data_IF_955955224594
#
_entry.id   IF_955955224594
#
_cell.length_a   1.000
_cell.length_b   1.000
_cell.length_c   1.000
_cell.angle_alpha   90.00
_cell.angle_beta   90.00
_cell.angle_gamma   90.00
#
_symmetry.space_group_name_H-M   'P 1'
#
loop_
_entity.id
_entity.type
_entity.pdbx_description
1 polymer ?
#
# COMPACT_ATOMS: atom_id res chain seq x y z
N UNK A 1 -1.93 -17.86 -8.51
CA UNK A 1 -0.67 -16.77 -7.65
C UNK A 1 0.13 -18.13 -6.58
N UNK A 2 -1.11 -18.61 -5.66
CA UNK A 2 0.14 -19.80 -5.08
C UNK A 2 0.72 -20.69 -5.87
N UNK A 3 -0.08 -21.52 -6.85
CA UNK A 3 0.78 -22.65 -7.72
C UNK A 3 1.87 -21.59 -8.71
N UNK A 4 2.27 -20.46 -8.73
CA UNK A 4 3.07 -20.05 -9.86
C UNK A 4 4.55 -20.72 -10.18
N UNK A 5 5.09 -21.04 -11.29
CA UNK A 5 6.54 -21.20 -11.33
C UNK A 5 7.00 -20.12 -11.01
N UNK A 6 7.06 -18.78 -10.87
CA UNK A 6 7.68 -17.51 -10.06
C UNK A 6 7.47 -17.74 -8.53
N UNK A 7 7.10 -19.24 -7.74
CA UNK A 7 6.63 -18.91 -6.29
C UNK A 7 8.26 -19.42 -5.86
N UNK A 8 8.62 -18.32 -5.14
CA UNK A 8 10.15 -18.49 -3.91
C UNK A 8 9.35 -20.31 -3.25
N UNK A 9 10.12 -21.16 -3.20
CA UNK A 9 10.16 -22.10 -2.33
C UNK A 9 11.35 -22.65 -1.38
N UNK A 10 12.02 -21.86 -1.57
CA UNK A 10 13.24 -21.96 -0.50
C UNK A 10 13.82 -20.58 -0.25
N UNK A 11 15.09 -20.48 0.85
CA UNK A 11 15.62 -19.44 0.76
C UNK A 11 16.62 -19.30 0.23
N UNK A 12 17.26 -18.16 -0.70
CA UNK A 12 18.08 -17.92 -1.67
C UNK A 12 19.17 -16.91 -1.08
N UNK A 13 20.29 -16.82 -1.74
CA UNK A 13 21.07 -16.04 -1.11
C UNK A 13 22.11 -15.36 -2.70
N UNK A 14 22.10 -14.48 -2.46
CA UNK A 14 23.14 -13.72 -4.17
C UNK A 14 24.32 -14.46 -3.89
N UNK A 15 24.48 -14.67 -4.68
CA UNK A 15 26.28 -16.11 -4.86
C UNK A 15 27.51 -14.76 -4.01
N UNK A 16 27.17 -13.36 -4.51
CA UNK A 16 28.75 -12.15 -4.12
C UNK A 16 28.10 -12.16 -2.97
N UNK A 17 27.18 -12.21 -2.18
CA UNK A 17 26.65 -11.95 -0.92
C UNK A 17 27.24 -13.02 0.15
N UNK A 18 26.67 -14.19 -0.54
CA UNK A 18 27.30 -15.38 -0.11
C UNK A 18 28.98 -15.87 0.28
N UNK A 19 29.49 -15.31 -0.80
CA UNK A 19 31.21 -15.15 -1.23
C UNK A 19 31.57 -14.19 -0.03
N UNK A 20 31.55 -12.96 -0.23
CA UNK A 20 32.31 -11.69 -0.23
C UNK A 20 31.43 -10.73 1.01
N UNK A 21 30.28 -10.65 1.42
CA UNK A 21 29.35 -10.19 2.43
C UNK A 21 29.05 -8.84 2.11
N UNK A 22 29.11 -7.68 2.35
CA UNK A 22 28.99 -6.34 2.41
C UNK A 22 29.87 -5.95 1.23
N UNK A 23 31.16 -6.49 0.40
CA UNK A 23 32.28 -6.26 -0.08
C UNK A 23 31.80 -6.64 -1.53
N UNK A 24 30.23 -7.02 -1.67
CA UNK A 24 29.77 -7.44 -2.86
C UNK A 24 28.79 -6.66 -3.38
N UNK A 25 28.46 -5.62 -3.14
CA UNK A 25 27.58 -4.49 -3.07
C UNK A 25 27.16 -4.15 -4.57
N UNK A 26 28.26 -4.29 -5.98
CA UNK A 26 28.34 -4.15 -7.09
C UNK A 26 27.44 -4.71 -8.00
N UNK A 27 27.39 -6.22 -7.33
CA UNK A 27 26.95 -7.29 -8.27
C UNK A 27 25.47 -7.32 -8.02
N UNK A 28 24.92 -6.70 -7.25
CA UNK A 28 23.03 -6.39 -7.09
C UNK A 28 22.60 -6.16 -8.56
N UNK A 29 21.32 -7.53 -8.33
CA UNK A 29 20.50 -7.34 -10.06
C UNK A 29 21.43 -8.08 -11.28
N UNK A 30 22.46 -8.32 -11.02
CA UNK A 30 23.07 -8.81 -12.26
C UNK A 30 23.55 -10.96 -11.72
N UNK A 31 24.14 -10.44 -10.47
CA UNK A 31 24.92 -12.14 -10.10
C UNK A 31 23.56 -13.17 -10.06
N UNK A 32 23.46 -13.94 -10.02
CA UNK A 32 22.61 -15.74 -9.63
C UNK A 32 22.22 -15.44 -8.27
N UNK A 33 21.52 -15.98 -7.56
CA UNK A 33 20.95 -16.54 -6.05
C UNK A 33 21.39 -17.97 -6.18
N UNK A 34 22.10 -18.38 -5.33
CA UNK A 34 21.98 -19.61 -5.04
C UNK A 34 21.05 -20.37 -3.15
N UNK A 35 20.64 -21.36 -3.33
CA UNK A 35 19.91 -21.41 -2.89
C UNK A 35 20.22 -22.14 -1.42
N UNK A 36 19.75 -22.04 -0.39
CA UNK A 36 20.43 -22.40 0.55
C UNK A 36 19.22 -22.89 1.91
N UNK A 37 20.19 -23.46 3.00
CA UNK A 37 18.88 -23.90 4.21
C UNK A 37 18.69 -22.43 4.86
N UNK A 38 17.06 -22.92 5.54
CA UNK A 38 16.37 -21.93 6.36
C UNK A 38 17.87 -21.44 7.67
N UNK A 39 18.20 -22.41 8.08
CA UNK A 39 19.50 -21.95 9.17
C UNK A 39 20.72 -20.63 8.14
N UNK A 40 21.10 -21.47 7.44
CA UNK A 40 22.28 -20.83 6.42
C UNK A 40 21.98 -18.80 6.71
N UNK A 41 20.63 -18.69 5.82
CA UNK A 41 19.10 -17.69 5.61
C UNK A 41 19.75 -16.63 7.21
N UNK A 42 19.08 -17.63 7.88
CA UNK A 42 19.11 -17.01 9.08
C UNK A 42 20.11 -16.34 10.24
N UNK A 43 21.00 -17.13 9.76
CA UNK A 43 22.10 -17.00 10.62
C UNK A 43 23.13 -15.79 9.88
N UNK A 44 23.02 -15.71 8.27
CA UNK A 44 23.24 -14.75 7.78
C UNK A 44 22.54 -13.19 7.88
N UNK A 45 21.39 -13.21 8.37
CA UNK A 45 20.22 -11.76 8.63
C UNK A 45 20.57 -11.55 10.14
N UNK A 46 20.72 -12.20 11.25
CA UNK A 46 20.92 -11.89 12.13
C UNK A 46 22.66 -11.34 12.27
N UNK A 47 23.56 -12.17 11.53
CA UNK A 47 24.87 -11.45 11.99
C UNK A 47 24.38 -10.02 11.06
N UNK A 48 23.87 -9.75 10.06
CA UNK A 48 24.07 -9.05 9.40
C UNK A 48 23.23 -7.52 10.05
N UNK A 49 22.16 -7.85 11.31
CA UNK A 49 21.40 -7.54 11.78
C UNK A 49 22.26 -6.88 13.12
N UNK A 50 23.46 -7.91 13.65
CA UNK A 50 23.45 -7.34 14.79
C UNK A 50 24.95 -6.76 14.65
N UNK A 51 25.69 -6.80 13.50
CA UNK A 51 26.63 -5.56 12.83
C UNK A 51 26.40 -4.80 13.02
N UNK A 52 25.56 -4.41 11.85
CA UNK A 52 25.09 -3.22 11.75
C UNK A 52 24.32 -2.26 13.40
N UNK A 53 23.61 -2.71 14.25
CA UNK A 53 23.28 -2.50 15.37
C UNK A 53 24.67 -2.30 16.33
N UNK A 54 25.75 -3.09 16.18
CA UNK A 54 26.76 -2.45 16.99
C UNK A 54 27.94 -1.68 15.98
N UNK A 55 28.26 -1.47 14.89
CA UNK A 55 28.49 -0.72 14.33
C UNK A 55 28.32 0.60 13.81
N UNK A 56 26.30 0.89 13.57
CA UNK A 56 26.03 2.31 13.44
C UNK A 56 24.52 2.49 14.28
N UNK A 57 24.43 1.68 15.25
CA UNK A 57 23.20 1.61 15.89
C UNK A 57 22.35 1.29 15.41
N UNK A 58 20.96 1.95 15.74
CA UNK A 58 19.64 1.24 15.18
C UNK A 58 19.11 2.16 14.17
N UNK A 59 19.39 3.20 14.13
CA UNK A 59 19.23 4.66 13.46
C UNK A 59 19.93 3.97 12.09
N UNK A 60 20.92 3.16 11.80
CA UNK A 60 21.20 2.94 10.55
C UNK A 60 20.30 1.51 10.32
N UNK A 61 19.19 1.36 10.68
CA UNK A 61 18.34 -0.01 10.52
C UNK A 61 16.93 0.66 9.85
N UNK A 62 17.09 0.57 8.58
CA UNK A 62 15.41 1.34 7.69
C UNK A 62 14.37 0.39 7.72
N UNK A 63 13.01 0.84 8.54
CA UNK A 63 12.14 -0.42 8.71
C UNK A 63 10.91 0.25 8.20
N UNK A 64 10.95 1.45 7.09
CA UNK A 64 9.22 1.60 6.79
C UNK A 64 9.13 0.77 5.41
N UNK A 65 9.53 0.16 4.85
CA UNK A 65 8.60 -0.96 4.27
C UNK A 65 7.77 -0.95 4.03
N UNK A 66 7.50 0.10 2.79
CA UNK A 66 5.97 0.49 2.48
C UNK A 66 5.83 -0.65 0.93
N UNK A 67 4.60 -0.89 0.94
CA UNK A 67 4.06 -1.72 0.10
C UNK A 67 2.64 -2.45 0.69
N UNK A 68 1.76 -2.34 -0.32
CA UNK A 68 0.37 -3.57 0.11
C UNK A 68 1.28 -4.91 0.59
N UNK A 69 0.53 -5.06 1.60
CA UNK A 69 0.82 -6.57 1.68
C UNK A 69 -0.63 -7.47 1.68
N UNK A 70 -0.70 -8.66 2.12
CA UNK A 70 -2.06 -9.10 2.39
C UNK A 70 -2.81 -9.04 3.12
N UNK A 71 -3.92 -8.89 2.66
CA UNK A 71 -4.82 -8.72 3.81
C UNK A 71 -5.05 -9.48 5.28
N UNK A 72 -4.89 -8.76 6.53
CA UNK A 72 -4.85 -9.94 7.64
C UNK A 72 -4.01 -8.93 8.76
N UNK A 73 -4.94 -9.35 10.22
CA UNK A 73 -4.60 -8.21 11.30
C UNK A 73 -3.49 -9.08 12.12
N UNK A 74 -3.07 -10.63 12.33
CA UNK A 74 -1.89 -10.98 12.86
C UNK A 74 -0.74 -10.94 11.49
N UNK A 75 -1.24 -11.84 10.53
CA UNK A 75 -0.41 -11.63 9.67
C UNK A 75 -0.47 -10.65 8.41
N UNK A 76 -0.28 -9.05 8.83
CA UNK A 76 0.16 -7.74 8.10
C UNK A 76 1.44 -7.91 8.16
N UNK A 77 2.53 -8.27 7.10
CA UNK A 77 4.32 -8.57 7.03
C UNK A 77 4.69 -6.94 7.67
N UNK A 78 3.93 -5.92 6.82
CA UNK A 78 4.54 -4.95 7.62
C UNK A 78 4.58 -4.16 9.65
N UNK A 79 3.49 -4.80 9.85
CA UNK A 79 3.16 -5.25 11.05
C UNK A 79 4.18 -5.81 11.94
N UNK A 80 4.15 -6.87 11.44
CA UNK A 80 5.76 -7.87 12.18
C UNK A 80 6.73 -7.58 11.81
N UNK A 81 7.21 -7.09 10.80
CA UNK A 81 8.70 -6.50 10.79
C UNK A 81 9.00 -5.49 11.60
N UNK A 82 7.48 -4.46 11.50
CA UNK A 82 7.93 -3.32 12.72
C UNK A 82 8.12 -3.84 14.24
N UNK A 83 6.96 -4.88 14.58
CA UNK A 83 6.98 -5.59 16.23
C UNK A 83 9.09 -6.43 16.04
N UNK A 84 9.25 -6.76 15.00
CA UNK A 84 10.51 -6.97 15.10
C UNK A 84 11.74 -6.32 15.37
N UNK A 85 11.82 -5.63 14.86
CA UNK A 85 12.69 -4.30 14.84
C UNK A 85 12.30 -3.13 15.96
N UNK A 86 10.93 -2.99 16.10
CA UNK A 86 10.60 -2.45 18.06
C UNK A 86 11.64 -3.71 18.90
N UNK A 87 11.26 -5.07 18.72
CA UNK A 87 11.73 -5.69 19.69
C UNK A 87 13.39 -5.75 19.57
N UNK A 88 13.88 -5.58 18.65
CA UNK A 88 15.58 -5.77 18.23
C UNK A 88 16.30 -4.45 18.75
N UNK A 89 15.64 -3.10 19.29
CA UNK A 89 15.94 -2.44 19.97
C UNK A 89 15.58 -0.63 19.18
N UNK A 90 14.74 -0.90 17.75
CA UNK A 90 14.29 0.19 17.56
C UNK A 90 14.39 0.48 15.90
N UNK A 91 14.28 1.27 15.17
CA UNK A 91 14.97 1.35 13.32
C UNK A 91 14.78 2.71 13.27
N UNK A 92 14.42 3.35 11.82
CA UNK A 92 14.09 4.49 10.77
C UNK A 92 12.62 4.23 10.52
N UNK A 93 11.60 4.59 10.73
CA UNK A 93 10.62 4.59 9.73
C UNK A 93 10.48 5.70 8.73
N UNK A 94 9.58 4.83 7.82
CA UNK A 94 8.78 6.00 6.90
C UNK A 94 7.67 7.15 7.16
N UNK A 95 7.50 8.24 6.91
CA UNK A 95 6.09 9.25 7.05
C UNK A 95 5.57 9.15 5.64
N UNK A 96 4.06 9.60 5.52
CA UNK A 96 3.50 9.30 3.99
C UNK A 96 3.39 8.19 3.66
N UNK A 97 3.26 8.22 2.62
CA UNK A 97 2.46 7.53 1.25
C UNK A 97 2.94 7.95 -0.01
N UNK A 98 2.67 6.81 -1.07
CA UNK A 98 2.50 7.11 -2.49
C UNK A 98 1.50 7.59 -2.84
N UNK A 99 0.56 7.27 -1.96
CA UNK A 99 -0.88 7.79 -2.72
C UNK A 99 -1.70 9.00 -2.77
N UNK A 100 -1.20 9.28 -1.12
CA UNK A 100 -1.98 11.16 -0.65
C UNK A 100 -0.69 11.77 -0.44
N UNK A 101 0.44 11.30 -0.27
CA UNK A 101 1.65 11.88 0.35
C UNK A 101 1.52 13.38 0.35
N UNK A 102 1.34 14.50 -0.81
CA UNK A 102 1.27 15.82 -0.41
C UNK A 102 0.25 16.51 -0.01
N UNK A 103 -0.98 15.97 0.05
CA UNK A 103 -2.46 15.79 0.40
C UNK A 103 -2.07 15.91 2.20
N UNK A 104 -1.29 14.82 2.37
CA UNK A 104 -1.38 14.77 4.07
C UNK A 104 -0.89 15.78 4.56
N UNK A 105 0.53 16.37 4.01
CA UNK A 105 1.06 17.70 4.45
C UNK A 105 0.29 18.99 4.21
N UNK A 106 -0.58 19.05 3.30
CA UNK A 106 -0.99 20.70 2.72
C UNK A 106 -2.12 20.79 3.40
N UNK A 107 -3.11 19.51 4.05
CA UNK A 107 -4.37 19.85 4.52
C UNK A 107 -4.26 20.47 5.71
N UNK A 108 -3.65 19.95 6.57
CA UNK A 108 -3.81 20.79 7.84
C UNK A 108 -3.88 22.54 7.49
N UNK A 109 -3.15 22.39 7.17
CA UNK A 109 -2.91 24.02 6.93
C UNK A 109 -4.08 25.05 6.02
N UNK A 110 -4.82 23.99 5.27
CA UNK A 110 -6.24 24.75 4.42
C UNK A 110 -7.19 24.78 4.63
N UNK A 111 -7.64 23.32 5.41
CA UNK A 111 -8.75 22.49 5.80
C UNK A 111 -8.55 22.37 7.38
N UNK A 112 -7.42 22.57 8.37
CA UNK A 112 -7.36 22.19 9.40
C UNK A 112 -7.07 20.81 10.43
N UNK A 113 -7.13 20.07 8.80
CA UNK A 113 -7.20 18.00 9.11
C UNK A 113 -6.47 17.80 8.33
N UNK A 114 -5.01 16.48 8.66
CA UNK A 114 -4.53 15.96 7.79
C UNK A 114 -5.66 14.41 7.31
N UNK A 115 -6.90 14.15 7.64
CA UNK A 115 -7.44 13.21 7.15
C UNK A 115 -8.39 13.66 6.23
N UNK A 116 -7.75 13.49 4.76
CA UNK A 116 -8.35 13.26 3.81
C UNK A 116 -9.28 12.45 3.01
N UNK A 117 -8.85 11.12 3.85
CA UNK A 117 -9.57 10.09 3.60
C UNK A 117 -10.53 9.75 4.05
N UNK A 118 -11.14 10.16 5.57
CA UNK A 118 -12.40 10.58 6.25
C UNK A 118 -13.07 11.24 5.69
N UNK A 119 -13.24 12.80 5.00
CA UNK A 119 -13.84 13.45 4.76
C UNK A 119 -15.09 13.28 3.97
N UNK A 120 -15.50 11.96 3.82
CA UNK A 120 -16.78 11.73 2.76
C UNK A 120 -17.88 11.92 3.90
N UNK A 121 -18.83 12.31 2.77
CA UNK A 121 -20.19 12.29 3.28
C UNK A 121 -20.65 10.78 2.65
N UNK A 122 -21.69 9.97 3.42
CA UNK A 122 -22.42 8.84 2.89
C UNK A 122 -23.13 9.16 1.72
N UNK A 123 -22.74 8.00 0.89
CA UNK A 123 -23.39 7.51 -0.40
C UNK A 123 -24.97 8.60 -0.69
N UNK A 124 -25.74 7.92 1.08
CA UNK A 124 -26.59 7.90 0.89
C UNK A 124 -27.81 9.17 1.05
N UNK A 125 -26.92 10.28 1.58
CA UNK A 125 -27.34 11.77 1.51
C UNK A 125 -27.11 12.13 0.10
N UNK A 126 -25.93 11.76 -0.82
CA UNK A 126 -25.40 12.36 -1.72
C UNK A 126 -26.60 11.84 -2.82
N UNK A 127 -27.21 10.94 -2.70
CA UNK A 127 -28.32 10.73 -3.60
C UNK A 127 -29.45 11.03 -3.00
N UNK A 128 -29.55 11.65 -2.19
CA UNK A 128 -31.51 12.01 -1.90
C UNK A 128 -31.20 13.66 -1.68
N UNK A 129 -29.86 14.37 -1.30
CA UNK A 129 -29.79 15.61 -1.36
C UNK A 129 -28.81 16.57 -2.72
N UNK A 130 -28.05 16.05 -3.22
CA UNK A 130 -27.55 16.25 -4.65
C UNK A 130 -27.80 16.51 -5.71
N UNK A 131 -27.81 17.31 -6.80
CA UNK A 131 -28.30 17.46 -8.19
C UNK A 131 -27.32 17.68 -8.96
N UNK A 132 -26.27 17.67 -8.47
CA UNK A 132 -25.27 17.67 -10.21
C UNK A 132 -23.54 17.25 -9.18
N UNK A 133 -22.89 16.21 -9.21
CA UNK A 133 -21.66 15.24 -9.23
C UNK A 133 -20.38 15.88 -10.22
N UNK A 134 -19.50 16.92 -9.54
CA UNK A 134 -18.57 16.98 -10.65
C UNK A 134 -16.79 15.87 -9.33
N UNK A 135 -16.41 14.92 -10.83
CA UNK A 135 -15.63 14.06 -10.31
C UNK A 135 -13.88 14.64 -11.29
N UNK A 136 -13.64 15.44 -10.20
CA UNK A 136 -12.18 15.97 -10.34
C UNK A 136 -11.06 15.04 -10.09
N UNK A 137 -10.02 14.57 -10.93
CA UNK A 137 -8.87 13.90 -10.43
C UNK A 137 -9.30 11.93 -10.40
N UNK A 138 -10.13 12.18 -10.35
CA UNK A 138 -10.61 10.66 -10.81
C UNK A 138 -12.04 9.89 -9.60
N UNK A 139 -12.68 9.35 -10.68
CA UNK A 139 -13.58 8.17 -10.28
C UNK A 139 -13.87 6.81 -10.89
N UNK A 140 -12.95 6.39 -11.17
CA UNK A 140 -12.87 5.06 -11.97
C UNK A 140 -13.54 4.04 -11.46
N UNK A 141 -14.20 2.99 -11.78
CA UNK A 141 -14.63 2.12 -11.19
C UNK A 141 -13.53 0.55 -11.12
N UNK A 142 -12.51 1.25 -11.87
CA UNK A 142 -11.24 0.00 -11.29
C UNK A 142 -10.59 0.52 -10.01
N UNK A 143 -10.55 1.47 -9.65
CA UNK A 143 -9.63 2.01 -8.36
C UNK A 143 -10.52 1.49 -7.03
N UNK A 144 -11.81 1.39 -7.45
CA UNK A 144 -12.85 0.60 -6.73
C UNK A 144 -12.85 -1.27 -6.49
N UNK A 145 -12.08 -1.48 -7.33
CA UNK A 145 -12.23 -3.05 -7.16
C UNK A 145 -10.95 -3.66 -6.14
N UNK A 146 -10.35 -2.79 -5.43
CA UNK A 146 -8.91 -3.37 -5.23
C UNK A 146 -9.15 -4.14 -3.62
N UNK A 147 -10.38 -3.64 -3.20
CA UNK A 147 -10.27 -3.94 -1.72
C UNK A 147 -12.09 -4.47 -1.83
N UNK A 148 -11.95 -5.17 -0.46
CA UNK A 148 -13.69 -5.76 0.02
C UNK A 148 -14.56 -4.44 0.56
N UNK A 149 -13.70 -3.60 1.08
CA UNK A 149 -14.16 -2.39 1.25
C UNK A 149 -15.05 -1.17 0.26
N UNK A 150 -13.46 -1.46 -0.70
CA UNK A 150 -13.91 -1.10 -1.86
C UNK A 150 -14.58 -1.61 -3.14
N UNK A 151 -15.03 -2.69 -3.04
CA UNK A 151 -15.72 -3.53 -3.66
C UNK A 151 -17.35 -3.31 -3.37
N UNK A 152 -17.94 -2.87 -1.86
CA UNK A 152 -19.12 -2.97 -1.61
C UNK A 152 -19.24 -1.30 -2.01
N UNK A 153 -18.86 -0.45 -2.11
CA UNK A 153 -19.19 0.59 -2.72
C UNK A 153 -19.21 0.67 -4.35
N UNK A 154 -18.68 -0.66 -5.00
CA UNK A 154 -19.27 -0.97 -6.22
C UNK A 154 -20.21 -1.43 -6.45
N UNK A 155 -20.99 -2.25 -5.64
CA UNK A 155 -21.99 -2.93 -5.50
C UNK A 155 -23.38 -2.00 -5.50
N UNK A 156 -23.01 -1.25 -4.63
CA UNK A 156 -24.14 0.04 -4.64
C UNK A 156 -23.93 1.34 -5.51
N UNK A 157 -22.91 1.41 -6.01
CA UNK A 157 -22.65 2.41 -7.30
C UNK A 157 -22.99 1.88 -8.62
N UNK A 158 -22.84 0.26 -8.73
CA UNK A 158 -23.44 -0.37 -9.97
C UNK A 158 -25.10 0.15 -9.85
N UNK A 159 -25.30 -0.38 -8.30
CA UNK A 159 -27.18 0.21 -8.15
C UNK A 159 -27.45 1.75 -8.33
N UNK A 160 -26.36 2.42 -8.26
CA UNK A 160 -26.30 3.99 -8.16
C UNK A 160 -26.57 3.87 -9.64
N UNK A 161 -25.63 3.57 -10.80
CA UNK A 161 -25.54 3.46 -12.70
C UNK A 161 -26.78 3.12 -12.92
N UNK A 162 -27.33 1.87 -12.38
CA UNK A 162 -28.64 1.51 -12.42
C UNK A 162 -29.67 1.98 -11.98
N UNK A 163 -29.89 2.08 -10.58
CA UNK A 163 -31.43 2.91 -9.80
C UNK A 163 -30.97 4.73 -10.19
N UNK A 164 -29.74 4.93 -10.72
CA UNK A 164 -29.98 6.34 -11.16
C UNK A 164 -30.91 6.38 -12.89
N UNK A 165 -30.09 5.25 -13.25
CA UNK A 165 -30.53 4.74 -15.19
C UNK A 165 -32.25 4.74 -14.97
N UNK A 166 -32.60 3.54 -13.59
CA UNK A 166 -34.05 3.70 -13.43
C UNK A 166 -35.01 4.57 -13.05
N UNK A 167 -34.53 5.63 -12.00
CA UNK A 167 -35.04 6.89 -12.08
C UNK A 167 -35.01 7.97 -12.65
N UNK A 168 -34.23 7.46 -13.83
CA UNK A 168 -33.92 8.73 -15.10
C UNK A 168 -35.01 8.53 -16.16
N UNK A 169 -35.64 6.97 -16.25
CA UNK A 169 -36.43 6.78 -16.93
C UNK A 169 -38.09 7.38 -16.78
N UNK A 170 -38.51 8.01 -15.40
CA UNK A 170 -39.71 8.28 -15.08
C UNK A 170 -39.82 9.76 -14.52
N UNK A 171 -38.69 10.61 -15.05
CA UNK A 171 -39.04 11.96 -14.67
C UNK A 171 -38.17 12.97 -15.23
N UNK A 172 -38.28 13.81 -16.13
CA UNK A 172 -37.88 15.20 -16.41
C UNK A 172 -36.75 15.67 -16.27
N UNK A 173 -35.49 15.18 -15.89
CA UNK A 173 -34.65 15.92 -15.78
C UNK A 173 -33.26 15.28 -15.61
N UNK A 174 -32.53 14.59 -16.37
CA UNK A 174 -31.01 14.18 -16.61
C UNK A 174 -30.31 14.89 -15.74
N UNK A 175 -29.81 14.59 -14.50
CA UNK A 175 -29.03 14.66 -13.43
C UNK A 175 -27.39 14.55 -14.02
N UNK A 176 -26.63 15.78 -14.67
CA UNK A 176 -25.30 15.23 -14.89
C UNK A 176 -24.01 14.86 -14.27
N UNK A 177 -23.62 14.15 -14.47
CA UNK A 177 -22.56 13.36 -13.90
C UNK A 177 -21.38 14.20 -14.69
N UNK A 178 -20.51 14.93 -14.59
CA UNK A 178 -19.13 15.99 -14.87
C UNK A 178 -17.96 15.19 -15.08
N UNK A 179 -17.31 14.39 -15.11
CA UNK A 179 -15.88 13.86 -15.23
C UNK A 179 -14.84 14.70 -16.03
N UNK A 180 -14.11 15.59 -15.17
CA UNK A 180 -12.87 15.82 -15.64
C UNK A 180 -11.70 15.41 -15.53
N UNK A 181 -10.79 15.20 -16.92
CA UNK A 181 -9.32 14.50 -16.73
C UNK A 181 -8.44 15.01 -15.88
N UNK A 182 -7.86 14.18 -15.48
CA UNK A 182 -6.42 14.92 -15.07
C UNK A 182 -5.12 15.30 -15.77
N UNK A 183 -4.69 16.87 -15.48
CA UNK A 183 -4.01 17.39 -15.94
C UNK A 183 -2.84 16.38 -16.69
#
# INVERSE_FOLDING_TARGET
>A
MVRSPLRIGQPHVRSGYLKRREASRAGRGSEPFVPVSWETAMNLVEGGLRRVKSEFGNEAIYGGSYGWASAGRLHHAPSVLKRFFGLFGGYVDKRGNHSFGSAMHIAPYVIGSSSVTLMAVPWVHIAEHTELVVMFGGAHAKTCKSTPVARRCTRRSSGWNVSCARRLSSSTSARPVITLPTC
#
